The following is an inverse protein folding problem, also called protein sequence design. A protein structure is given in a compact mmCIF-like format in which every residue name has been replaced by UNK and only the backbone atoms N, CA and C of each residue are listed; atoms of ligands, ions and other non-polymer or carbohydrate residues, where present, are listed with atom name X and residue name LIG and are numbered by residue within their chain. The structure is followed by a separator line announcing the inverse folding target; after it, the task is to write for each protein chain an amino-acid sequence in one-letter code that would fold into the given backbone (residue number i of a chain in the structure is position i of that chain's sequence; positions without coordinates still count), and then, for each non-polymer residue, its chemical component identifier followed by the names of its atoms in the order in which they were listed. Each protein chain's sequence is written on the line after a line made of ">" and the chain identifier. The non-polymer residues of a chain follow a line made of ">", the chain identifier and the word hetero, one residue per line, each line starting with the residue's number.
data_IF_220328026638
#
_entry.id   IF_220328026638
#
_cell.length_a   1.000
_cell.length_b   1.000
_cell.length_c   1.000
_cell.angle_alpha   90.00
_cell.angle_beta   90.00
_cell.angle_gamma   90.00
#
_symmetry.space_group_name_H-M   'P 1'
#
loop_
_entity.id
_entity.type
_entity.pdbx_description
1 polymer ?
#
# COMPACT_ATOMS: atom_id res chain seq x y z
N UNK A 1 2.88 -11.71 -9.43
CA UNK A 1 3.15 -10.34 -9.89
C UNK A 1 3.17 -9.82 -8.59
N UNK A 2 4.26 -8.87 -9.31
CA UNK A 2 4.46 -7.40 -8.39
C UNK A 2 3.58 -6.05 -8.99
N UNK A 3 2.78 -5.62 -8.18
CA UNK A 3 2.41 -3.99 -8.90
C UNK A 3 2.22 -3.17 -8.06
N UNK A 4 2.39 -1.73 -8.63
CA UNK A 4 1.96 -0.50 -7.62
C UNK A 4 1.12 -0.59 -6.45
N UNK A 5 1.10 -0.51 -5.56
CA UNK A 5 -0.33 -0.40 -4.27
C UNK A 5 -1.29 0.64 -4.80
N UNK A 6 -0.87 1.33 -5.78
CA UNK A 6 -2.50 1.87 -6.12
C UNK A 6 -3.26 1.33 -6.99
N UNK A 7 -2.38 0.16 -7.23
CA UNK A 7 -3.54 -0.56 -8.27
C UNK A 7 -4.38 -1.78 -7.36
N UNK A 8 -4.00 -2.19 -5.99
CA UNK A 8 -5.06 -2.85 -5.11
C UNK A 8 -6.14 -2.21 -4.92
N UNK A 9 -7.07 -3.00 -5.41
CA UNK A 9 -8.81 -2.73 -5.25
C UNK A 9 -9.25 -2.59 -3.91
N UNK A 10 -10.34 -2.32 -3.87
CA UNK A 10 -10.89 -2.64 -2.47
C UNK A 10 -11.48 -3.80 -2.24
N UNK A 11 -11.29 -4.30 -0.87
CA UNK A 11 -11.77 -5.36 -0.63
C UNK A 11 -10.14 -7.26 -1.04
N UNK A 12 -8.92 -6.46 -1.55
CA UNK A 12 -7.99 -7.24 -1.92
C UNK A 12 -7.13 -7.17 -0.95
N UNK A 13 -6.11 -8.03 -0.86
CA UNK A 13 -4.98 -8.03 0.12
C UNK A 13 -3.96 -8.72 -0.38
N UNK A 14 -3.18 -7.50 -0.14
CA UNK A 14 -1.37 -7.71 -0.75
C UNK A 14 -0.36 -7.83 0.29
N UNK A 15 0.54 -7.84 -0.17
CA UNK A 15 2.03 -8.18 0.30
C UNK A 15 3.31 -6.97 0.50
N UNK A 16 3.40 -6.51 1.08
CA UNK A 16 4.61 -5.60 0.30
C UNK A 16 6.00 -6.39 0.36
N UNK A 17 6.07 -5.76 -1.12
CA UNK A 17 7.66 -6.79 -1.80
C UNK A 17 8.55 -5.66 -1.30
N UNK A 18 8.54 -4.44 -1.81
CA UNK A 18 9.40 -3.57 -2.08
C UNK A 18 8.85 -1.88 -1.77
N UNK A 19 9.61 -1.14 -1.37
CA UNK A 19 9.45 0.43 -1.64
C UNK A 19 10.70 1.30 -2.31
N UNK A 20 10.09 1.87 -3.56
CA UNK A 20 10.99 2.38 -4.57
C UNK A 20 10.93 3.98 -4.04
N UNK A 21 11.23 4.39 -3.01
CA UNK A 21 11.28 5.47 -2.57
C UNK A 21 12.43 6.55 -2.32
N UNK A 22 12.63 7.45 -1.95
CA UNK A 22 14.04 7.79 -1.61
C UNK A 22 13.87 7.56 -0.23
N UNK A 23 15.22 7.83 0.57
CA UNK A 23 15.61 7.16 1.79
C UNK A 23 14.61 7.53 2.97
N UNK A 24 14.11 9.40 2.91
CA UNK A 24 13.40 9.60 3.41
C UNK A 24 11.83 8.99 3.39
N UNK A 25 11.37 9.31 1.92
CA UNK A 25 9.51 8.68 1.67
C UNK A 25 9.64 7.06 2.63
N UNK A 26 10.77 6.13 1.93
CA UNK A 26 11.13 4.94 2.65
C UNK A 26 11.19 4.98 4.36
N UNK A 27 11.76 5.61 4.99
CA UNK A 27 11.60 5.41 6.49
C UNK A 27 10.14 5.93 6.81
N UNK A 28 9.76 6.82 6.38
CA UNK A 28 8.31 7.40 6.47
C UNK A 28 7.16 6.35 6.42
N UNK A 29 7.15 5.93 5.00
CA UNK A 29 6.21 4.43 4.84
C UNK A 29 6.83 3.26 5.64
N UNK A 30 7.82 2.64 6.53
CA UNK A 30 8.27 2.16 7.14
C UNK A 30 7.62 2.33 8.28
N UNK A 31 7.81 3.56 8.78
CA UNK A 31 7.05 3.97 10.26
C UNK A 31 5.23 4.11 10.10
N UNK A 32 4.76 4.25 8.60
CA UNK A 32 3.41 3.62 8.53
C UNK A 32 2.67 2.32 8.80
N UNK A 33 4.22 1.36 9.09
CA UNK A 33 4.09 -0.02 8.98
C UNK A 33 3.81 -0.67 7.44
N UNK A 34 4.17 0.47 5.96
CA UNK A 34 4.33 -0.36 5.20
C UNK A 34 5.65 -1.19 4.96
N UNK A 35 6.21 -1.94 5.73
CA UNK A 35 7.13 -2.80 5.72
C UNK A 35 7.34 -3.77 5.11
N UNK A 36 8.26 -4.25 4.24
CA UNK A 36 8.54 -5.69 3.51
C UNK A 36 7.47 -6.86 4.14
N UNK A 37 6.80 -7.93 3.23
CA UNK A 37 6.44 -9.16 4.03
C UNK A 37 5.30 -8.50 4.90
N UNK A 38 4.63 -6.75 5.44
CA UNK A 38 3.60 -6.86 5.68
C UNK A 38 2.08 -7.09 4.75
N UNK A 39 1.29 -7.39 5.66
CA UNK A 39 -0.42 -7.60 4.58
C UNK A 39 -0.94 -5.93 4.52
N UNK A 40 -1.26 -5.79 3.54
CA UNK A 40 -2.29 -4.83 3.53
C UNK A 40 -3.52 -5.22 2.67
N UNK A 41 -4.23 -4.57 3.07
CA UNK A 41 -6.17 -4.96 3.04
C UNK A 41 -6.27 -3.55 2.44
N UNK A 42 -6.57 -3.22 1.07
CA UNK A 42 -7.22 -1.64 0.52
C UNK A 42 -8.78 -1.67 0.94
N UNK A 43 -9.21 -0.75 2.05
CA UNK A 43 -10.51 -0.72 2.00
C UNK A 43 -11.21 0.65 1.23
N UNK A 44 -10.66 1.57 0.72
CA UNK A 44 -11.09 2.51 0.43
C UNK A 44 -10.66 2.59 -1.08
N UNK A 45 -10.82 2.61 -2.02
CA UNK A 45 -9.99 3.27 -3.45
C UNK A 45 -9.84 4.66 -3.90
N UNK A 46 -9.26 5.33 -3.93
CA UNK A 46 -8.92 6.40 -4.52
C UNK A 46 -9.05 6.46 -5.96
N UNK A 47 -9.63 7.85 -6.49
CA UNK A 47 -9.56 8.19 -7.88
C UNK A 47 -8.38 8.81 -8.41
N UNK A 48 -8.02 9.30 -9.90
CA UNK A 48 -6.88 9.37 -9.59
C UNK A 48 -6.22 10.33 -9.11
N UNK A 49 -6.59 11.59 -8.30
CA UNK A 49 -6.32 12.43 -7.37
C UNK A 49 -6.23 12.20 -5.97
N UNK A 50 -7.28 11.31 -5.73
CA UNK A 50 -7.40 11.12 -4.55
C UNK A 50 -6.95 10.10 -3.59
N UNK A 51 -6.97 9.69 -1.92
CA UNK A 51 -6.63 9.58 -1.14
C UNK A 51 -6.80 8.19 -1.44
N UNK A 52 -6.52 6.75 -0.47
CA UNK A 52 -6.80 5.50 -0.97
C UNK A 52 -6.45 5.27 0.77
N UNK A 53 -7.92 4.73 1.25
CA UNK A 53 -6.98 3.40 2.63
C UNK A 53 -6.78 2.39 2.77
N UNK A 54 -6.01 2.44 3.61
CA UNK A 54 -5.41 0.98 3.99
C UNK A 54 -5.56 0.67 4.78
N UNK A 55 -5.62 -1.17 5.60
CA UNK A 55 -5.47 -1.49 6.79
C UNK A 55 -4.48 -1.82 6.76
N UNK A 56 -3.43 -1.65 7.89
CA UNK A 56 -2.10 -2.51 8.21
C UNK A 56 -1.87 -2.86 9.34
N UNK A 57 -2.16 -3.83 9.94
CA UNK A 57 -1.67 -4.09 11.38
C UNK A 57 -2.64 -3.77 12.38
N UNK A 58 -4.24 -3.42 11.66
CA UNK A 58 -4.98 -2.72 12.14
C UNK A 58 -5.09 -1.53 12.30
N UNK A 59 -5.02 -1.00 12.05
CA UNK A 59 -4.57 0.41 11.32
C UNK A 59 -4.99 0.89 10.51
N UNK A 60 -6.21 1.66 10.11
CA UNK A 60 -6.49 1.99 8.80
C UNK A 60 -5.64 3.85 8.51
N UNK A 61 -4.94 3.58 7.04
CA UNK A 61 -4.17 4.86 6.76
C UNK A 61 -4.56 5.46 5.24
N UNK A 62 -4.29 6.68 5.82
CA UNK A 62 -4.98 6.82 4.17
C UNK A 62 -3.31 7.26 3.42
N UNK A 63 -3.29 7.20 1.93
CA UNK A 63 -2.24 7.93 1.33
C UNK A 63 -2.77 7.81 0.19
N UNK A 64 -1.90 8.65 -0.72
CA UNK A 64 -2.35 9.57 -1.88
C UNK A 64 -1.34 8.35 -2.60
N UNK A 65 -2.25 8.64 -4.00
CA UNK A 65 -1.87 7.66 -5.09
C UNK A 65 -0.42 7.82 -5.16
N UNK A 66 0.28 9.02 -5.67
CA UNK A 66 1.74 9.04 -6.03
C UNK A 66 2.45 8.07 -4.65
N UNK A 67 2.15 8.23 -3.48
CA UNK A 67 2.68 7.77 -2.53
C UNK A 67 2.42 5.95 -2.99
N UNK A 68 1.08 5.57 -2.99
CA UNK A 68 0.76 4.41 -2.87
C UNK A 68 1.86 3.73 -4.08
N UNK A 69 2.31 4.37 -5.36
CA UNK A 69 2.58 4.41 -6.25
C UNK A 69 4.21 3.72 -6.16
N UNK A 70 5.22 4.03 -5.08
CA UNK A 70 6.46 3.81 -4.49
C UNK A 70 6.37 2.31 -3.42
N UNK A 71 5.01 2.01 -3.61
CA UNK A 71 4.96 0.62 -2.54
C UNK A 71 4.49 -0.47 -3.49
N UNK A 72 5.38 -1.43 -3.68
CA UNK A 72 5.23 -2.52 -4.54
C UNK A 72 4.76 -3.74 -4.06
N UNK A 73 3.93 -4.26 -4.38
CA UNK A 73 2.92 -5.34 -3.87
C UNK A 73 3.01 -6.50 -4.47
N UNK A 74 2.30 -7.57 -3.61
CA UNK A 74 2.45 -8.99 -4.18
C UNK A 74 0.23 -9.39 -3.70
N UNK A 75 -0.37 -10.00 -4.91
CA UNK A 75 -1.16 -10.16 -4.48
C UNK A 75 -1.21 -11.48 -3.72
N UNK A 76 -1.90 -11.15 -2.49
CA UNK A 76 -2.54 -12.35 -1.71
C UNK A 76 -3.70 -12.97 -2.27
N UNK A 77 -4.58 -12.32 -2.92
CA UNK A 77 -5.82 -12.73 -3.43
C UNK A 77 -6.95 -12.11 -2.73
N UNK A 78 -7.95 -12.38 -3.17
CA UNK A 78 -9.50 -12.00 -2.73
C UNK A 78 -9.99 -12.92 -1.94
N UNK A 79 -10.38 -12.53 -0.57
CA UNK A 79 -10.69 -13.89 0.29
C UNK A 79 -12.28 -13.47 0.25
#
# INVERSE_FOLDING_TARGET
>A
MVYPLNELNPGETAEVVWIISDPYMSDRLDSLGFSFKEHITCILGGSRDSMSAYLIRGTLIALRTESAKEVLVRSLGCV
#
